data_IF_732794770656
#
_entry.id   IF_732794770656
#
_cell.length_a   1.000
_cell.length_b   1.000
_cell.length_c   1.000
_cell.angle_alpha   90.00
_cell.angle_beta   90.00
_cell.angle_gamma   90.00
#
_symmetry.space_group_name_H-M   'P 1'
#
loop_
_entity.id
_entity.type
_entity.pdbx_description
1 polymer ?
#
# COMPACT_ATOMS: atom_id res chain seq x y z
N UNK A 1 16.80 4.49 33.79
CA UNK A 1 16.03 4.79 32.58
C UNK A 1 16.18 3.48 31.41
N UNK A 2 15.48 2.53 31.50
CA UNK A 2 15.99 1.41 30.75
C UNK A 2 15.01 1.60 29.65
N UNK A 3 15.99 1.89 28.81
CA UNK A 3 15.12 1.85 26.70
C UNK A 3 15.53 0.39 26.41
N UNK A 4 14.58 -0.43 26.89
CA UNK A 4 14.09 -1.86 26.31
C UNK A 4 13.73 -1.21 24.65
N UNK A 5 14.68 -1.66 23.94
CA UNK A 5 14.98 -1.17 22.82
C UNK A 5 14.43 -2.74 22.28
N UNK A 6 13.09 -2.47 21.17
CA UNK A 6 11.78 -3.32 21.21
C UNK A 6 12.62 -4.56 20.08
N UNK A 7 13.60 -5.35 20.62
CA UNK A 7 14.31 -6.22 19.40
C UNK A 7 13.67 -7.06 18.44
N UNK A 8 12.39 -7.01 18.92
CA UNK A 8 11.74 -7.59 17.54
C UNK A 8 11.15 -6.48 16.42
N UNK A 9 11.33 -5.79 16.38
CA UNK A 9 10.90 -4.46 15.84
C UNK A 9 12.40 -4.10 14.60
N UNK A 10 13.43 -4.11 15.37
CA UNK A 10 14.45 -4.07 14.48
C UNK A 10 15.15 -5.17 13.77
N UNK A 11 14.78 -6.68 14.17
CA UNK A 11 15.26 -7.57 13.77
C UNK A 11 14.07 -7.94 12.27
N UNK A 12 13.03 -7.03 12.40
CA UNK A 12 11.61 -7.27 11.29
C UNK A 12 12.46 -6.21 10.09
N UNK A 13 13.03 -5.00 10.94
CA UNK A 13 13.52 -4.00 9.27
C UNK A 13 14.81 -4.92 8.94
N UNK A 14 15.93 -5.72 9.77
CA UNK A 14 16.91 -5.70 9.18
C UNK A 14 16.83 -7.09 8.30
N UNK A 15 15.76 -7.89 8.70
CA UNK A 15 15.66 -8.87 7.82
C UNK A 15 14.86 -8.43 6.24
N UNK A 16 13.45 -8.02 6.35
CA UNK A 16 13.19 -6.75 5.31
C UNK A 16 14.88 -6.23 3.94
N UNK A 17 14.73 -5.86 5.19
CA UNK A 17 16.06 -5.01 4.07
C UNK A 17 17.13 -6.01 3.37
N UNK A 18 17.61 -7.23 3.93
CA UNK A 18 18.09 -8.01 3.35
C UNK A 18 17.47 -9.05 2.25
N UNK A 19 16.03 -9.39 2.86
CA UNK A 19 15.57 -9.63 1.35
C UNK A 19 15.48 -8.85 0.23
N UNK A 20 15.17 -7.52 0.48
CA UNK A 20 14.98 -6.81 -0.61
C UNK A 20 16.11 -6.82 -1.40
N UNK A 21 17.52 -6.56 -0.72
CA UNK A 21 18.44 -7.38 -1.56
C UNK A 21 19.00 -8.53 -2.36
N UNK A 22 18.65 -9.36 -1.86
CA UNK A 22 18.03 -10.72 -2.32
C UNK A 22 17.59 -11.17 -3.53
N UNK A 23 16.12 -9.95 -3.58
CA UNK A 23 15.19 -10.19 -4.47
C UNK A 23 16.04 -8.83 -5.75
N UNK A 24 16.62 -8.46 -5.47
CA UNK A 24 17.02 -7.06 -6.50
C UNK A 24 17.63 -8.34 -8.29
N UNK A 25 17.96 -9.59 -7.85
CA UNK A 25 18.16 -9.87 -9.31
C UNK A 25 17.15 -10.72 -10.08
N UNK A 26 15.78 -11.19 -8.76
CA UNK A 26 15.11 -11.48 -9.73
C UNK A 26 14.05 -10.38 -10.12
N UNK A 27 14.05 -9.06 -9.76
CA UNK A 27 13.53 -7.59 -10.17
C UNK A 27 14.38 -7.26 -11.44
N UNK A 28 15.69 -7.63 -11.38
CA UNK A 28 16.14 -7.16 -12.79
C UNK A 28 15.86 -7.98 -13.69
N UNK A 29 15.63 -9.04 -13.16
CA UNK A 29 14.83 -10.11 -14.69
C UNK A 29 13.69 -10.17 -14.81
N UNK A 30 13.10 -9.42 -14.11
CA UNK A 30 11.86 -9.15 -14.26
C UNK A 30 11.20 -7.74 -14.89
N UNK A 31 12.32 -6.93 -14.97
CA UNK A 31 12.26 -5.53 -15.47
C UNK A 31 12.83 -5.93 -16.39
N UNK A 32 13.78 -6.40 -17.17
CA UNK A 32 14.06 -6.54 -18.52
C UNK A 32 12.76 -7.45 -19.28
N UNK A 33 12.10 -8.39 -18.51
CA UNK A 33 11.06 -8.90 -19.35
C UNK A 33 9.82 -7.77 -19.70
N UNK A 34 9.13 -7.18 -18.34
CA UNK A 34 8.29 -6.26 -18.70
C UNK A 34 8.50 -5.00 -19.65
N UNK A 35 10.31 -5.38 -20.46
CA UNK A 35 10.67 -3.92 -21.14
C UNK A 35 11.22 -4.55 -22.20
N UNK A 36 11.17 -6.11 -22.71
CA UNK A 36 11.49 -6.30 -24.00
C UNK A 36 13.21 -6.30 -23.94
N UNK A 37 13.81 -6.08 -23.32
CA UNK A 37 15.16 -5.58 -22.92
C UNK A 37 15.65 -4.85 -23.70
N UNK A 38 14.63 -4.15 -23.61
CA UNK A 38 14.85 -1.78 -23.62
C UNK A 38 15.51 -1.61 -22.62
N UNK A 39 16.63 -0.81 -22.38
CA UNK A 39 17.57 -0.58 -21.48
C UNK A 39 16.51 0.74 -20.83
N UNK A 40 15.26 0.20 -20.60
CA UNK A 40 14.57 1.24 -19.75
C UNK A 40 14.80 1.03 -18.36
N UNK A 41 15.83 1.23 -17.60
CA UNK A 41 16.01 1.66 -16.32
C UNK A 41 14.82 2.59 -15.29
N UNK A 42 14.05 1.91 -14.64
CA UNK A 42 13.32 2.76 -13.76
C UNK A 42 13.56 3.17 -12.99
N UNK A 43 14.50 3.36 -11.68
CA UNK A 43 14.66 3.73 -10.47
C UNK A 43 13.47 3.55 -9.33
N UNK A 44 12.33 3.73 -10.07
CA UNK A 44 11.28 3.78 -9.21
C UNK A 44 11.07 2.29 -9.02
N UNK A 45 10.90 1.59 -11.00
CA UNK A 45 10.63 0.21 -10.35
C UNK A 45 11.66 -0.76 -9.51
N UNK A 46 12.97 -0.59 -9.38
CA UNK A 46 13.96 -1.08 -8.92
C UNK A 46 13.55 -0.66 -7.19
N UNK A 47 13.30 0.14 -7.10
CA UNK A 47 12.60 0.27 -5.15
C UNK A 47 11.19 -0.34 -5.52
N UNK A 48 10.27 -0.60 -6.11
CA UNK A 48 9.00 -1.41 -5.68
C UNK A 48 8.90 -2.64 -5.78
N UNK A 49 9.39 -3.25 -6.90
CA UNK A 49 9.71 -4.31 -7.45
C UNK A 49 9.96 -5.22 -5.98
N UNK A 50 11.35 -4.63 -5.23
CA UNK A 50 11.47 -5.88 -4.11
C UNK A 50 10.74 -5.66 -2.84
N UNK A 51 9.48 -4.46 -2.81
CA UNK A 51 8.89 -4.45 -1.75
C UNK A 51 7.34 -5.22 -2.09
N UNK A 52 7.44 -5.94 -3.82
CA UNK A 52 6.41 -6.21 -3.91
C UNK A 52 7.02 -8.28 -3.59
N UNK A 53 7.95 -8.66 -3.65
CA UNK A 53 8.47 -9.81 -2.95
C UNK A 53 8.40 -9.97 -1.45
N UNK A 54 8.88 -8.69 -0.70
CA UNK A 54 9.04 -8.98 0.72
C UNK A 54 7.62 -9.03 1.10
N UNK A 55 6.52 -8.85 0.77
CA UNK A 55 5.00 -8.69 0.99
C UNK A 55 4.45 -10.29 1.10
N UNK A 56 5.27 -10.59 -0.39
CA UNK A 56 4.86 -11.79 -0.44
C UNK A 56 5.18 -12.71 0.42
N UNK A 57 6.77 -12.66 1.03
CA UNK A 57 7.36 -13.23 1.98
C UNK A 57 6.42 -13.20 3.12
N UNK A 58 5.92 -11.66 3.32
CA UNK A 58 5.21 -11.46 4.62
C UNK A 58 3.72 -12.25 4.64
N UNK A 59 3.30 -12.57 3.66
CA UNK A 59 1.99 -13.58 3.56
C UNK A 59 2.22 -15.07 3.62
N UNK A 60 3.51 -15.30 3.34
CA UNK A 60 3.82 -17.07 3.15
C UNK A 60 3.98 -17.01 4.99
N UNK A 61 4.94 -16.40 5.11
CA UNK A 61 5.31 -16.29 6.87
C UNK A 61 4.06 -16.43 7.77
N UNK A 62 3.16 -15.42 7.36
CA UNK A 62 1.83 -15.48 8.06
C UNK A 62 1.14 -16.90 8.14
N UNK A 63 0.83 -17.16 7.17
CA UNK A 63 -0.02 -18.50 6.66
C UNK A 63 0.93 -19.66 7.05
N UNK A 64 2.22 -19.88 7.09
CA UNK A 64 2.91 -20.68 7.88
C UNK A 64 2.65 -20.84 9.20
N UNK A 65 2.54 -19.91 10.05
CA UNK A 65 2.22 -19.44 11.41
C UNK A 65 1.22 -19.89 11.76
N UNK A 66 -0.23 -19.93 10.64
CA UNK A 66 -1.33 -19.87 11.10
C UNK A 66 -1.70 -19.50 11.74
N UNK A 67 -1.77 -17.94 11.98
CA UNK A 67 -2.24 -17.01 12.52
C UNK A 67 -3.57 -17.17 12.93
N UNK A 68 -4.25 -16.66 13.66
CA UNK A 68 -5.86 -17.09 13.46
C UNK A 68 -6.48 -16.09 13.12
N UNK A 69 -6.14 -14.87 12.64
CA UNK A 69 -7.16 -13.76 12.10
C UNK A 69 -6.39 -13.50 10.92
N UNK A 70 -4.96 -14.07 10.44
CA UNK A 70 -4.27 -13.83 9.12
C UNK A 70 -5.13 -14.72 8.25
N UNK A 71 -5.80 -13.25 7.23
CA UNK A 71 -6.75 -13.88 5.73
C UNK A 71 -6.05 -14.05 4.50
N UNK A 72 -5.45 -14.94 4.49
CA UNK A 72 -4.28 -15.43 3.20
C UNK A 72 -4.99 -14.79 2.07
N UNK A 73 -6.54 -14.94 1.65
CA UNK A 73 -6.81 -14.73 0.31
C UNK A 73 -7.23 -12.88 0.36
N UNK A 74 -7.60 -12.35 1.29
CA UNK A 74 -7.30 -10.62 0.91
C UNK A 74 -6.01 -10.42 1.08
N UNK A 75 -5.35 -10.78 1.76
CA UNK A 75 -3.47 -10.34 1.55
C UNK A 75 -3.21 -11.01 0.08
N UNK A 76 -3.39 -11.76 -0.59
CA UNK A 76 -2.84 -12.07 -1.76
C UNK A 76 -3.97 -11.30 -2.44
N UNK A 77 -5.10 -11.05 -2.73
CA UNK A 77 -6.07 -9.87 -3.76
C UNK A 77 -5.03 -8.65 -3.40
N UNK A 78 -4.71 -8.13 -2.00
CA UNK A 78 -3.80 -7.17 -2.09
C UNK A 78 -2.31 -6.63 -2.80
N UNK A 79 -1.88 -8.30 -2.57
CA UNK A 79 -0.53 -8.23 -3.35
C UNK A 79 -0.83 -8.01 -4.86
N UNK A 80 -2.15 -8.77 -5.65
CA UNK A 80 -2.52 -8.90 -7.04
C UNK A 80 -2.72 -6.91 -7.23
N UNK A 81 -3.61 -7.03 -6.38
CA UNK A 81 -3.67 -5.07 -6.73
C UNK A 81 -2.11 -4.13 -6.63
N UNK A 82 -1.14 -4.71 -6.15
CA UNK A 82 0.09 -4.36 -5.86
C UNK A 82 0.93 -4.21 -7.13
N UNK A 83 1.02 -5.35 -7.55
CA UNK A 83 1.25 -5.94 -9.08
C UNK A 83 0.79 -5.40 -10.30
N UNK A 84 -0.38 -4.91 -10.30
CA UNK A 84 -1.21 -4.73 -11.33
C UNK A 84 -0.96 -3.31 -11.49
N UNK A 85 -0.80 -2.61 -10.21
CA UNK A 85 -0.29 -1.40 -10.29
C UNK A 85 1.29 -1.03 -10.65
N UNK A 86 2.34 -1.84 -10.50
CA UNK A 86 3.39 -2.12 -11.20
C UNK A 86 3.64 -2.11 -12.33
N UNK A 87 2.77 -3.49 -12.67
CA UNK A 87 2.36 -3.59 -14.23
C UNK A 87 2.12 -2.24 -15.13
N UNK A 88 0.97 -1.75 -14.92
CA UNK A 88 0.33 -0.96 -15.38
C UNK A 88 1.76 0.60 -15.35
N UNK A 89 2.42 0.82 -14.31
CA UNK A 89 3.36 1.97 -14.28
C UNK A 89 4.53 1.63 -15.13
N UNK A 90 5.11 0.27 -15.49
CA UNK A 90 6.38 0.29 -16.42
C UNK A 90 6.12 -0.68 -17.78
N UNK A 91 5.09 -1.20 -17.74
CA UNK A 91 5.10 -2.29 -18.94
C UNK A 91 4.25 -2.96 -19.29
N UNK A 92 3.90 -3.23 -20.42
CA UNK A 92 2.36 -4.09 -20.85
C UNK A 92 2.53 -5.53 -21.51
N UNK A 93 4.48 -5.82 -21.30
CA UNK A 93 4.59 -7.58 -21.93
C UNK A 93 3.59 -8.65 -20.78
N UNK A 94 3.48 -8.13 -19.60
CA UNK A 94 2.15 -9.15 -19.36
C UNK A 94 1.04 -8.67 -19.73
N UNK A 95 0.16 -9.89 -21.01
CA UNK A 95 -0.99 -9.57 -20.91
C UNK A 95 -1.59 -9.50 -20.34
N UNK A 96 -1.77 -9.99 -18.75
CA UNK A 96 -2.54 -10.13 -17.33
C UNK A 96 -1.56 -10.00 -16.40
N UNK A 97 -1.89 -9.85 -15.02
CA UNK A 97 -1.10 -9.43 -14.02
C UNK A 97 -1.09 -11.33 -13.12
N UNK A 98 -1.48 -11.91 -13.58
CA UNK A 98 -1.62 -13.14 -13.55
C UNK A 98 -0.06 -13.93 -14.48
N UNK A 99 -0.29 -13.55 -15.66
CA UNK A 99 0.93 -13.64 -16.41
C UNK A 99 2.33 -13.18 -16.28
N UNK A 100 2.27 -12.23 -15.10
CA UNK A 100 3.13 -11.05 -14.69
C UNK A 100 3.68 -12.61 -13.62
N UNK A 101 2.72 -12.65 -12.59
CA UNK A 101 2.99 -13.44 -11.81
C UNK A 101 3.53 -14.82 -11.76
N UNK A 102 3.05 -15.38 -12.68
CA UNK A 102 3.70 -16.78 -13.28
C UNK A 102 4.96 -16.14 -13.69
N UNK A 103 5.30 -15.76 -14.66
CA UNK A 103 6.41 -15.05 -14.86
C UNK A 103 7.59 -14.79 -13.60
N UNK A 104 7.10 -13.84 -12.54
CA UNK A 104 7.61 -13.43 -11.37
C UNK A 104 8.32 -15.05 -10.52
N UNK A 105 7.84 -15.95 -10.80
CA UNK A 105 8.15 -17.00 -10.03
C UNK A 105 8.75 -18.43 -10.39
N UNK A 106 8.91 -17.43 -12.43
CA UNK A 106 9.97 -18.84 -12.99
C UNK A 106 11.17 -18.83 -12.50
N UNK A 107 12.05 -19.88 -12.81
CA UNK A 107 13.35 -19.79 -12.53
C UNK A 107 13.87 -19.41 -13.97
N UNK A 108 14.22 -18.85 -14.29
CA UNK A 108 14.33 -18.38 -15.89
C UNK A 108 16.22 -19.06 -16.62
N UNK A 109 16.69 -18.93 -15.60
CA UNK A 109 18.41 -19.50 -15.28
C UNK A 109 19.00 -20.86 -14.56
N UNK A 110 18.42 -22.16 -14.68
CA UNK A 110 19.01 -22.97 -13.11
C UNK A 110 20.50 -22.78 -12.93
N UNK A 111 21.03 -22.47 -14.23
CA UNK A 111 23.03 -22.40 -14.36
C UNK A 111 22.99 -21.39 -13.98
N UNK A 112 22.47 -19.83 -14.02
CA UNK A 112 22.71 -18.84 -13.32
C UNK A 112 22.61 -19.20 -11.67
N UNK A 113 23.78 -19.47 -11.05
CA UNK A 113 23.96 -19.20 -9.86
C UNK A 113 22.57 -18.84 -8.72
N UNK A 114 21.82 -19.76 -8.54
CA UNK A 114 20.68 -19.27 -8.01
C UNK A 114 20.76 -18.29 -6.82
N UNK A 115 19.66 -17.13 -7.64
CA UNK A 115 19.05 -15.79 -6.71
C UNK A 115 18.74 -16.02 -4.98
N UNK A 116 19.56 -15.50 -4.44
CA UNK A 116 19.91 -15.66 -3.26
C UNK A 116 17.83 -15.67 -2.39
N UNK A 117 17.27 -15.49 -2.88
CA UNK A 117 15.66 -15.41 -2.88
C UNK A 117 14.84 -15.58 -4.07
N UNK A 118 13.75 -16.10 -3.84
CA UNK A 118 13.26 -15.79 -4.96
C UNK A 118 11.59 -15.52 -4.53
N UNK A 119 10.35 -15.45 -5.50
CA UNK A 119 9.40 -15.10 -5.34
C UNK A 119 8.36 -15.85 -5.06
N UNK A 120 7.81 -16.16 -3.83
CA UNK A 120 6.95 -17.38 -3.01
C UNK A 120 5.66 -17.51 -4.11
N UNK A 121 5.84 -18.60 -4.25
CA UNK A 121 4.27 -19.28 -4.52
C UNK A 121 3.03 -18.92 -3.86
N UNK A 122 2.78 -18.70 -2.38
CA UNK A 122 1.96 -18.40 -1.98
C UNK A 122 0.56 -17.83 -2.23
N UNK A 123 0.31 -17.36 -3.17
CA UNK A 123 -0.79 -16.85 -4.01
C UNK A 123 -1.16 -17.48 -5.26
N UNK A 124 -0.43 -18.51 -5.54
CA UNK A 124 -0.99 -19.24 -7.05
C UNK A 124 -1.82 -19.93 -7.20
N UNK A 125 -2.09 -20.42 -6.04
CA UNK A 125 -4.00 -21.56 -5.89
C UNK A 125 -5.28 -20.31 -5.65
N UNK A 126 -4.69 -18.51 -5.37
CA UNK A 126 -5.75 -18.49 -5.17
C UNK A 126 -6.52 -17.67 -6.55
N UNK A 127 -7.19 -18.80 -7.25
CA UNK A 127 -7.98 -18.60 -9.05
C UNK A 127 -8.84 -17.92 -8.60
N UNK A 128 -9.58 -17.38 -7.73
CA UNK A 128 -10.88 -16.19 -7.48
C UNK A 128 -10.20 -14.84 -7.57
N UNK A 129 -9.03 -14.77 -7.42
CA UNK A 129 -8.53 -13.15 -7.69
C UNK A 129 -8.44 -12.56 -9.08
N UNK A 130 -8.58 -13.05 -9.80
CA UNK A 130 -7.66 -12.94 -10.92
C UNK A 130 -9.28 -12.33 -11.88
N UNK A 131 -10.66 -12.15 -10.94
CA UNK A 131 -11.75 -11.94 -11.74
C UNK A 131 -12.58 -10.56 -10.79
N UNK A 132 -11.78 -10.61 -9.50
CA UNK A 132 -12.07 -9.23 -8.50
C UNK A 132 -12.19 -8.07 -8.29
N UNK A 133 -10.76 -7.72 -8.93
CA UNK A 133 -9.86 -6.33 -8.93
C UNK A 133 -10.88 -5.61 -10.14
N UNK A 134 -11.86 -5.46 -10.33
CA UNK A 134 -12.50 -4.10 -11.55
C UNK A 134 -11.61 -3.57 -11.18
N UNK A 135 -12.16 -2.14 -12.35
CA UNK A 135 -11.58 -1.20 -12.50
C UNK A 135 -11.22 -0.29 -11.67
N UNK A 136 -13.06 0.27 -11.07
CA UNK A 136 -13.30 1.03 -9.75
C UNK A 136 -12.52 0.32 -8.30
N UNK A 137 -12.64 -0.71 -8.31
CA UNK A 137 -11.66 -1.28 -7.02
C UNK A 137 -10.52 -1.09 -7.16
N UNK A 138 -9.56 -1.20 -7.98
CA UNK A 138 -8.19 -0.64 -8.83
C UNK A 138 -8.21 1.05 -8.21
N UNK A 139 -8.78 1.71 -9.14
CA UNK A 139 -8.54 3.29 -8.68
C UNK A 139 -9.00 3.63 -7.23
N UNK A 140 -9.80 2.94 -6.48
CA UNK A 140 -10.06 3.03 -4.80
C UNK A 140 -9.01 2.70 -4.42
N UNK A 141 -8.10 1.48 -4.70
CA UNK A 141 -7.15 0.75 -3.63
C UNK A 141 -5.71 1.80 -4.32
N UNK A 142 -5.83 2.22 -5.10
CA UNK A 142 -4.92 3.33 -5.08
C UNK A 142 -5.14 4.68 -4.91
N UNK A 143 -6.05 5.00 -4.71
CA UNK A 143 -6.43 6.32 -4.36
C UNK A 143 -6.35 5.94 -2.56
N UNK A 144 -6.10 5.34 -2.33
CA UNK A 144 -5.56 5.28 -0.97
C UNK A 144 -4.04 4.53 -0.46
N UNK A 145 -3.60 4.10 -1.75
CA UNK A 145 -1.68 4.20 -1.40
C UNK A 145 -1.83 5.19 -1.43
N UNK A 146 -2.01 6.10 -2.04
CA UNK A 146 -1.69 7.79 -2.66
C UNK A 146 -2.03 8.47 -1.42
N UNK A 147 -3.00 8.13 -0.80
CA UNK A 147 -4.03 9.15 0.45
C UNK A 147 -2.08 8.82 1.44
N UNK A 148 -2.42 7.12 1.71
CA UNK A 148 -0.95 6.91 2.52
C UNK A 148 0.05 7.28 2.24
N UNK A 149 0.97 7.56 0.89
CA UNK A 149 1.51 8.06 0.82
C UNK A 149 2.14 9.94 0.86
N UNK A 150 1.08 10.58 0.61
CA UNK A 150 0.74 11.96 1.02
C UNK A 150 1.25 11.96 2.42
N UNK A 151 0.11 11.17 3.06
CA UNK A 151 0.47 11.66 4.69
C UNK A 151 1.67 11.22 5.61
N UNK A 152 2.78 9.61 4.82
CA UNK A 152 3.69 9.63 5.17
C UNK A 152 4.47 11.10 4.67
N UNK A 153 4.35 11.72 3.77
CA UNK A 153 5.27 12.98 3.00
C UNK A 153 4.62 14.07 4.41
N UNK A 154 3.68 14.42 4.48
CA UNK A 154 3.12 15.50 5.15
C UNK A 154 3.77 14.68 6.83
N UNK A 155 4.01 14.18 7.10
CA UNK A 155 4.56 13.28 8.77
C UNK A 155 5.38 13.99 8.72
N UNK A 156 6.37 13.76 8.15
CA UNK A 156 8.04 13.76 7.69
C UNK A 156 8.54 15.23 6.97
N UNK A 157 7.69 15.75 6.72
CA UNK A 157 8.10 17.18 6.25
C UNK A 157 8.08 18.37 7.03
N UNK A 158 9.31 18.92 6.95
CA UNK A 158 9.58 20.27 8.41
C UNK A 158 8.75 21.55 7.62
N UNK A 159 8.27 21.01 6.82
CA UNK A 159 7.23 22.40 6.11
C UNK A 159 5.98 21.32 5.24
N UNK A 160 4.77 21.75 5.79
CA UNK A 160 3.76 21.20 4.68
C UNK A 160 3.57 22.22 3.24
N UNK A 161 4.02 20.84 2.38
CA UNK A 161 3.13 21.69 1.08
C UNK A 161 1.58 21.45 0.76
N UNK A 162 1.71 22.90 0.04
CA UNK A 162 -0.34 23.11 0.12
C UNK A 162 -0.73 21.97 -1.40
N UNK A 163 0.57 21.98 -1.77
CA UNK A 163 -0.16 21.23 -3.16
C UNK A 163 -0.23 19.65 -2.63
N UNK A 164 0.56 18.90 -1.42
CA UNK A 164 -0.24 17.93 -1.16
C UNK A 164 -1.27 17.87 -0.16
N UNK A 165 -1.49 19.17 0.09
CA UNK A 165 -2.73 19.15 1.14
C UNK A 165 -3.91 19.18 -0.03
N UNK A 166 -3.74 19.78 -1.20
CA UNK A 166 -4.85 19.58 -2.42
C UNK A 166 -4.95 18.15 -2.91
N UNK A 167 -3.88 17.38 -3.17
CA UNK A 167 -3.76 16.38 -3.30
C UNK A 167 -4.45 14.85 -2.15
N UNK A 168 -4.39 15.17 -1.41
CA UNK A 168 -4.79 14.44 -0.54
C UNK A 168 -6.50 14.70 -0.55
N UNK A 169 -7.29 15.95 -0.28
CA UNK A 169 -8.81 16.06 -0.16
C UNK A 169 -8.92 15.86 -1.82
N UNK A 170 -8.11 15.94 -3.03
CA UNK A 170 -8.74 15.38 -4.33
C UNK A 170 -9.11 13.95 -4.24
N UNK A 171 -7.87 13.12 -3.98
CA UNK A 171 -8.39 11.39 -3.26
C UNK A 171 -8.94 11.14 -2.53
N UNK A 172 -9.35 11.63 -1.63
CA UNK A 172 -10.18 11.72 -0.52
C UNK A 172 -11.57 12.03 -0.95
N UNK A 173 -11.76 12.97 -1.70
CA UNK A 173 -12.92 13.37 -2.69
C UNK A 173 -12.99 12.12 -3.31
N UNK A 174 -12.51 11.42 -4.37
CA UNK A 174 -12.73 10.26 -4.94
C UNK A 174 -12.95 9.50 -4.16
N UNK A 175 -12.56 9.34 -3.30
CA UNK A 175 -13.25 7.74 -2.23
C UNK A 175 -14.10 8.05 -2.09
N UNK A 176 -14.87 9.53 -1.84
CA UNK A 176 -16.40 9.89 -0.85
C UNK A 176 -17.33 9.26 -2.38
N UNK A 177 -16.92 9.14 -3.03
CA UNK A 177 -18.41 8.80 -4.49
C UNK A 177 -18.18 7.65 -5.23
N UNK A 178 -17.15 6.60 -4.58
CA UNK A 178 -16.97 5.52 -4.95
C UNK A 178 -17.72 4.55 -4.53
N UNK A 179 -18.64 3.60 -5.46
CA UNK A 179 -19.84 2.59 -5.00
C UNK A 179 -19.49 1.68 -3.55
N UNK A 180 -18.38 1.49 -3.34
CA UNK A 180 -17.94 0.42 -2.50
C UNK A 180 -17.97 1.45 -1.29
N UNK A 181 -18.35 1.91 -0.78
CA UNK A 181 -18.61 3.01 0.47
C UNK A 181 -19.71 2.44 0.82
N UNK A 182 -20.49 1.96 0.57
CA UNK A 182 -22.56 0.69 0.94
C UNK A 182 -21.59 -0.26 1.14
N UNK A 183 -20.41 -1.32 0.81
CA UNK A 183 -20.10 -2.04 1.48
C UNK A 183 -19.14 -2.17 3.22
N UNK A 184 -19.73 -2.83 3.59
CA UNK A 184 -19.63 -2.48 5.34
C UNK A 184 -18.40 -2.63 5.52
N UNK A 185 -17.59 -4.11 4.74
CA UNK A 185 -16.26 -4.46 5.09
C UNK A 185 -15.40 -3.13 4.34
N UNK A 186 -15.39 -2.43 3.16
CA UNK A 186 -14.81 -1.23 2.88
C UNK A 186 -14.73 -0.37 3.75
N UNK A 187 -15.79 0.07 3.99
CA UNK A 187 -16.27 0.94 4.71
C UNK A 187 -15.35 0.81 6.79
N UNK A 188 -15.23 -0.43 6.91
CA UNK A 188 -14.77 -0.36 8.18
C UNK A 188 -13.07 -0.34 7.98
N UNK A 189 -12.87 -0.70 6.67
CA UNK A 189 -11.43 -0.75 6.82
C UNK A 189 -11.04 0.73 6.30
N UNK A 190 -11.77 1.40 5.22
CA UNK A 190 -12.13 3.24 5.17
C UNK A 190 -11.99 3.55 6.98
N UNK A 191 -12.60 3.68 7.44
CA UNK A 191 -13.13 3.86 9.08
C UNK A 191 -11.88 3.99 9.66
N UNK A 192 -11.05 2.49 9.79
CA UNK A 192 -9.60 2.57 10.60
C UNK A 192 -8.87 3.18 10.16
N UNK A 193 -8.34 3.04 8.56
CA UNK A 193 -7.40 3.44 8.16
C UNK A 193 -7.87 5.26 8.06
N UNK A 194 -9.11 5.60 7.77
CA UNK A 194 -9.12 7.27 8.01
C UNK A 194 -9.03 7.69 10.05
N UNK A 195 -9.58 7.16 10.93
CA UNK A 195 -9.70 7.19 12.28
C UNK A 195 -8.11 7.48 12.43
N UNK A 196 -7.30 6.83 12.19
CA UNK A 196 -5.96 6.54 12.07
C UNK A 196 -5.24 7.77 11.59
N UNK A 197 -5.94 7.90 10.40
CA UNK A 197 -5.02 9.63 9.54
C UNK A 197 -5.84 10.44 10.88
N UNK A 198 -6.85 10.71 11.05
CA UNK A 198 -7.69 11.63 12.21
C UNK A 198 -6.86 11.39 13.01
N UNK A 199 -6.48 10.61 13.86
CA UNK A 199 -5.33 10.61 14.99
C UNK A 199 -4.14 11.21 14.81
N UNK A 200 -3.30 10.89 13.70
CA UNK A 200 -2.39 11.80 13.70
C UNK A 200 -2.53 12.95 13.71
N UNK A 201 -3.82 13.08 12.49
CA UNK A 201 -3.82 14.72 12.52
C UNK A 201 -3.98 15.28 13.01
N UNK A 202 -4.91 15.21 14.24
CA UNK A 202 -5.14 15.82 15.87
C UNK A 202 -3.39 16.42 16.24
N UNK A 203 -2.57 15.49 16.22
CA UNK A 203 -1.00 15.94 16.12
C UNK A 203 -0.75 16.91 15.64
N UNK A 204 -0.53 16.84 14.23
CA UNK A 204 0.04 17.82 13.06
C UNK A 204 -1.17 19.11 12.97
N UNK A 205 -2.65 19.26 13.10
CA UNK A 205 -3.11 20.29 13.45
C UNK A 205 -3.18 20.69 14.49
N UNK A 206 -2.54 20.52 15.68
CA UNK A 206 -1.94 20.86 16.81
C UNK A 206 -0.54 21.77 16.66
N UNK A 207 0.03 21.11 15.74
CA UNK A 207 1.42 21.99 15.31
C UNK A 207 1.15 23.29 14.27
N UNK A 208 -0.09 23.16 13.63
CA UNK A 208 0.07 23.98 12.36
C UNK A 208 -0.85 25.10 12.89
N UNK A 209 -2.06 24.73 13.92
CA UNK A 209 -2.94 25.71 14.22
C UNK A 209 -2.04 26.68 15.16
N UNK A 210 -0.69 26.60 15.47
CA UNK A 210 -0.16 27.85 16.00
C UNK A 210 0.40 28.67 14.97
N UNK A 211 0.60 28.47 13.58
CA UNK A 211 1.18 29.52 11.96
C UNK A 211 0.32 29.88 11.25
N UNK A 212 -1.47 28.48 11.69
CA UNK A 212 -2.26 28.81 10.57
C UNK A 212 -3.22 29.89 11.09
N UNK A 213 -3.45 29.95 12.24
CA UNK A 213 -4.51 30.60 12.72
C UNK A 213 -4.54 32.76 12.55
N UNK A 214 -3.60 32.50 12.03
CA UNK A 214 -3.70 34.34 11.63
C UNK A 214 -4.13 34.42 9.75
N UNK A 215 -4.16 33.57 9.23
CA UNK A 215 -4.56 33.41 7.42
C UNK A 215 -6.05 32.52 6.57
N UNK A 216 -6.48 32.01 7.28
CA UNK A 216 -8.12 31.88 6.94
C UNK A 216 -9.15 31.39 7.56
N UNK A 217 -10.39 31.22 6.67
CA UNK A 217 -11.84 30.64 7.38
C UNK A 217 -12.15 29.22 7.18
N UNK A 218 -10.31 28.28 7.67
CA UNK A 218 -10.62 26.91 7.01
C UNK A 218 -11.30 25.95 8.36
N UNK A 219 -11.49 26.64 9.53
CA UNK A 219 -11.90 26.10 10.38
C UNK A 219 -13.23 25.75 10.47
N UNK A 220 -14.30 26.49 9.60
CA UNK A 220 -15.85 26.01 9.12
C UNK A 220 -16.01 25.06 8.28
N UNK A 221 -14.89 24.75 7.22
CA UNK A 221 -14.97 23.58 6.71
C UNK A 221 -14.54 22.58 7.06
N UNK A 222 -13.34 22.61 7.89
CA UNK A 222 -13.35 21.01 8.70
C UNK A 222 -14.27 21.00 9.58
N UNK A 223 -14.70 22.18 10.23
CA UNK A 223 -15.13 21.18 11.35
C UNK A 223 -16.97 20.58 10.80
N UNK A 224 -17.31 21.05 9.98
CA UNK A 224 -18.65 20.48 9.09
C UNK A 224 -18.31 19.34 9.00
N UNK A 225 -17.06 18.76 8.06
CA UNK A 225 -16.97 17.46 7.64
C UNK A 225 -16.48 16.76 9.18
N UNK A 226 -15.72 17.15 9.98
CA UNK A 226 -15.56 16.42 11.55
C UNK A 226 -17.07 16.13 12.54
N UNK A 227 -17.66 17.23 12.36
CA UNK A 227 -19.06 17.05 12.72
C UNK A 227 -19.91 16.31 12.12
N UNK A 228 -20.10 16.00 10.86
CA UNK A 228 -20.09 14.63 9.95
C UNK A 228 -20.05 13.37 10.08
N UNK A 229 -18.53 13.36 10.57
CA UNK A 229 -17.64 12.34 10.63
C UNK A 229 -17.76 11.71 12.10
N UNK A 230 -18.21 12.35 13.19
CA UNK A 230 -19.00 12.30 14.61
C UNK A 230 -20.27 11.62 14.37
N UNK A 231 -21.09 12.51 13.81
CA UNK A 231 -22.54 12.11 14.23
C UNK A 231 -22.66 10.10 13.25
N UNK A 232 -21.89 9.99 11.89
CA UNK A 232 -21.72 8.84 11.74
C UNK A 232 -21.18 7.54 12.24
N UNK A 233 -19.80 7.99 13.19
CA UNK A 233 -19.51 7.31 14.76
C UNK A 233 -20.41 7.10 15.46
N UNK A 234 -20.98 8.22 16.10
CA UNK A 234 -22.38 7.88 16.95
C UNK A 234 -23.25 6.82 17.11
N UNK A 235 -23.84 7.25 15.46
CA UNK A 235 -24.58 6.01 14.88
C UNK A 235 -24.54 4.73 14.88
N UNK A 236 -23.00 4.38 14.62
CA UNK A 236 -22.57 3.01 14.68
C UNK A 236 -22.66 2.28 16.12
N UNK A 237 -22.22 3.17 17.58
CA UNK A 237 -22.30 3.11 18.27
C UNK A 237 -23.65 2.60 19.13
N UNK A 238 -24.49 2.77 18.26
CA UNK A 238 -25.85 2.86 19.19
C UNK A 238 -26.73 1.38 18.80
N UNK A 239 -25.85 0.02 18.10
CA UNK A 239 -26.32 -1.40 17.61
C UNK A 239 -25.93 -2.24 18.73
#
# INVERSE_FOLDING_TARGET
>A
MDDKINVNKDFAVTRDGQLRHKLSGECSDFNNYLFNNSKFYSMTFFTTCPKVGVYLDHILRNKLQKKPDFNTKANCNYFFYILKNVVQNYGDNCSTTENCYCYMRTKKNPNKISYPAQFSDVCKEEDNVKKYIDKDLFHVLRSLDELHDILNKLKTASSSNYSDFEKFKGHFKSLEGCKYKINGSFKLFLQIHLKYLYEINNSFIKYYNFNLLQYTNYESYLQSRVRMLRKMLKKNNKK
#
